data_IF_908775096608
#
_entry.id   IF_908775096608
#
_cell.length_a   1.000
_cell.length_b   1.000
_cell.length_c   1.000
_cell.angle_alpha   90.00
_cell.angle_beta   90.00
_cell.angle_gamma   90.00
#
_symmetry.space_group_name_H-M   'P 1'
#
loop_
_entity.id
_entity.type
_entity.pdbx_description
1 polymer ?
#
# COMPACT_ATOMS: atom_id res chain seq x y z
N UNK A 1 29.95 -2.64 -13.52
CA UNK A 1 28.91 -3.23 -12.27
C UNK A 1 27.78 -2.76 -11.99
N UNK A 2 27.28 -1.38 -12.03
CA UNK A 2 26.02 -0.75 -12.17
C UNK A 2 25.20 -1.17 -13.11
N UNK A 3 25.56 -2.03 -14.41
CA UNK A 3 24.66 -2.37 -15.71
C UNK A 3 24.08 -3.35 -15.31
N UNK A 4 24.74 -4.28 -14.48
CA UNK A 4 24.61 -6.18 -14.20
C UNK A 4 23.51 -5.69 -13.37
N UNK A 5 23.55 -5.17 -12.31
CA UNK A 5 22.51 -4.51 -11.14
C UNK A 5 21.16 -4.21 -11.70
N UNK A 6 21.30 -3.20 -12.39
CA UNK A 6 20.21 -2.63 -13.26
C UNK A 6 19.58 -4.05 -13.99
N UNK A 7 20.16 -4.60 -14.90
CA UNK A 7 19.53 -5.99 -15.56
C UNK A 7 19.05 -6.94 -14.59
N UNK A 8 19.43 -7.08 -13.69
CA UNK A 8 19.08 -7.67 -12.47
C UNK A 8 17.74 -7.57 -11.91
N UNK A 9 17.90 -6.22 -11.65
CA UNK A 9 16.53 -5.60 -11.35
C UNK A 9 15.23 -5.74 -12.40
N UNK A 10 15.65 -5.40 -13.08
CA UNK A 10 14.76 -5.05 -14.68
C UNK A 10 13.83 -6.56 -14.61
N UNK A 11 14.65 -7.58 -14.40
CA UNK A 11 14.41 -9.07 -14.74
C UNK A 11 13.42 -9.27 -13.44
N UNK A 12 13.49 -9.21 -12.16
CA UNK A 12 12.81 -9.31 -11.25
C UNK A 12 11.63 -8.47 -11.03
N UNK A 13 11.55 -6.93 -11.42
CA UNK A 13 10.72 -6.06 -11.57
C UNK A 13 8.79 -6.68 -12.38
N UNK A 14 9.13 -7.41 -13.54
CA UNK A 14 7.86 -7.97 -13.69
C UNK A 14 7.26 -8.31 -12.79
N UNK A 15 7.49 -9.40 -12.14
CA UNK A 15 6.81 -10.53 -10.86
C UNK A 15 6.39 -9.05 -9.60
N UNK A 16 7.09 -7.99 -9.17
CA UNK A 16 6.63 -7.25 -8.95
C UNK A 16 5.78 -6.29 -9.38
N UNK A 17 5.98 -5.94 -10.23
CA UNK A 17 5.37 -4.89 -10.87
C UNK A 17 3.27 -5.22 -10.95
N UNK A 18 3.58 -6.63 -10.62
CA UNK A 18 1.62 -6.93 -10.74
C UNK A 18 1.21 -6.57 -9.61
N UNK A 19 2.35 -7.04 -8.50
CA UNK A 19 1.80 -6.86 -6.70
C UNK A 19 1.41 -5.35 -6.50
N UNK A 20 2.18 -4.47 -7.40
CA UNK A 20 2.42 -3.16 -7.05
C UNK A 20 1.26 -2.55 -7.66
N UNK A 21 0.57 -3.45 -8.91
CA UNK A 21 -0.47 -3.01 -9.15
C UNK A 21 -1.96 -3.03 -8.81
N UNK A 22 -1.66 -4.47 -8.18
CA UNK A 22 -2.92 -4.89 -7.47
C UNK A 22 -2.97 -3.86 -6.08
N UNK A 23 -2.20 -3.56 -5.55
CA UNK A 23 -1.90 -2.51 -4.44
C UNK A 23 -2.70 -0.91 -4.70
N UNK A 24 -1.81 -0.28 -5.71
CA UNK A 24 -2.43 0.61 -6.64
C UNK A 24 -3.65 0.38 -6.37
N UNK A 25 -4.22 -0.46 -7.25
CA UNK A 25 -5.79 -0.78 -7.52
C UNK A 25 -6.53 -0.74 -5.88
N UNK A 26 -5.99 -1.33 -4.85
CA UNK A 26 -6.63 -1.89 -3.79
C UNK A 26 -6.99 -0.05 -3.12
N UNK A 27 -5.95 0.56 -3.53
CA UNK A 27 -5.88 2.03 -2.40
C UNK A 27 -6.30 3.03 -2.78
N UNK A 28 -6.65 2.78 -4.39
CA UNK A 28 -7.66 3.91 -5.24
C UNK A 28 -9.18 3.31 -5.17
N UNK A 29 -9.47 2.42 -4.81
CA UNK A 29 -10.69 1.24 -4.83
C UNK A 29 -11.16 2.23 -3.27
N UNK A 30 -10.46 1.97 -2.15
CA UNK A 30 -10.72 2.90 -1.01
C UNK A 30 -10.31 3.80 -0.53
N UNK A 31 -9.97 4.75 -0.95
CA UNK A 31 -10.18 6.06 -1.82
C UNK A 31 -11.12 6.57 -1.95
N UNK A 32 -11.44 5.91 -3.01
CA UNK A 32 -13.36 6.40 -3.81
C UNK A 32 -14.57 5.89 -2.44
N UNK A 33 -14.23 4.82 -1.79
CA UNK A 33 -14.75 4.78 -1.06
C UNK A 33 -14.93 5.62 0.31
N UNK A 34 -13.87 5.79 0.49
CA UNK A 34 -13.62 7.15 1.66
C UNK A 34 -13.96 8.58 1.06
N UNK A 35 -14.18 8.74 -0.25
CA UNK A 35 -14.93 9.98 -0.50
C UNK A 35 -15.92 10.25 -0.70
N UNK A 36 -16.91 8.82 -0.79
CA UNK A 36 -18.43 8.96 -0.92
C UNK A 36 -18.64 8.64 0.51
N UNK A 37 -17.79 8.26 1.62
CA UNK A 37 -18.40 8.17 2.90
C UNK A 37 -18.37 9.77 3.63
N UNK A 38 -16.81 10.37 3.82
CA UNK A 38 -16.31 11.43 3.97
C UNK A 38 -16.92 13.00 3.19
N UNK A 39 -17.00 12.54 2.06
CA UNK A 39 -16.75 13.88 1.27
C UNK A 39 -17.95 14.67 1.45
N UNK A 40 -19.48 14.29 1.75
CA UNK A 40 -20.16 14.58 2.05
C UNK A 40 -20.68 15.45 3.02
N UNK A 41 -20.06 15.08 3.99
CA UNK A 41 -20.01 15.52 5.74
C UNK A 41 -19.25 16.38 5.71
N UNK A 42 -18.70 17.16 4.90
CA UNK A 42 -18.15 18.73 5.32
C UNK A 42 -17.33 18.30 6.51
N UNK A 43 -16.64 17.40 6.87
CA UNK A 43 -15.73 17.34 7.96
C UNK A 43 -14.35 18.21 7.92
N UNK A 44 -13.74 18.82 8.86
CA UNK A 44 -12.71 19.45 8.84
C UNK A 44 -11.64 18.27 9.71
N UNK A 45 -10.25 18.68 9.09
CA UNK A 45 -9.17 18.56 9.97
C UNK A 45 -8.67 19.67 11.46
N UNK A 46 -8.10 19.13 12.32
CA UNK A 46 -7.68 19.93 13.34
C UNK A 46 -7.35 21.33 13.13
N UNK A 47 -6.85 21.29 11.93
CA UNK A 47 -6.28 22.96 11.30
C UNK A 47 -7.23 23.34 10.49
N UNK A 48 -8.28 22.80 10.43
CA UNK A 48 -9.72 23.51 9.98
C UNK A 48 -9.69 23.24 8.29
N UNK A 49 -8.82 22.70 7.61
CA UNK A 49 -8.95 22.30 6.73
C UNK A 49 -9.90 20.98 5.86
N UNK A 50 -10.57 21.05 4.70
CA UNK A 50 -11.30 20.38 4.66
C UNK A 50 -10.79 18.99 4.49
N UNK A 51 -11.71 17.63 5.33
CA UNK A 51 -11.53 16.51 5.15
C UNK A 51 -12.09 16.10 3.93
N UNK A 52 -10.91 15.01 3.50
CA UNK A 52 -11.65 14.45 2.23
C UNK A 52 -12.11 15.11 1.15
N UNK A 53 -11.92 16.15 0.96
CA UNK A 53 -12.81 16.30 -0.74
C UNK A 53 -12.38 16.24 -2.07
N UNK A 54 -10.92 16.29 -2.19
CA UNK A 54 -10.56 16.04 -3.32
C UNK A 54 -9.58 14.67 -3.89
N UNK A 55 -10.45 14.12 -4.68
CA UNK A 55 -9.72 12.22 -4.72
C UNK A 55 -8.08 12.23 -4.42
N UNK A 56 -7.49 12.87 -5.37
CA UNK A 56 -5.84 12.64 -5.65
C UNK A 56 -5.41 12.60 -4.05
N UNK A 57 -6.19 13.86 -2.79
CA UNK A 57 -5.38 14.19 -1.57
C UNK A 57 -5.96 12.98 -1.07
N UNK A 58 -7.01 12.61 -0.62
CA UNK A 58 -7.67 11.30 -0.36
C UNK A 58 -6.57 10.05 -0.76
N UNK A 59 -6.09 9.77 -1.85
CA UNK A 59 -5.64 9.09 -2.46
C UNK A 59 -4.26 9.18 -1.96
N UNK A 60 -3.46 9.88 -1.44
CA UNK A 60 -2.01 10.23 -1.40
C UNK A 60 -2.33 10.27 0.36
N UNK A 61 -3.04 10.58 0.81
CA UNK A 61 -3.35 10.33 2.79
C UNK A 61 -3.67 9.04 2.66
N UNK A 62 -4.26 8.31 2.03
CA UNK A 62 -4.24 6.83 2.42
C UNK A 62 -3.31 5.80 2.08
N UNK A 63 -2.44 6.44 0.98
CA UNK A 63 -0.54 5.94 0.38
C UNK A 63 0.13 6.04 1.76
N UNK A 64 -0.44 7.30 1.98
CA UNK A 64 0.72 8.13 3.79
C UNK A 64 0.31 6.73 4.34
N UNK A 65 -0.79 6.73 4.82
CA UNK A 65 -1.46 5.87 5.77
C UNK A 65 -0.93 4.17 5.83
N UNK A 66 -1.03 3.95 4.34
CA UNK A 66 -0.26 2.35 4.41
C UNK A 66 1.30 2.22 4.70
N UNK A 67 1.90 3.17 4.60
CA UNK A 67 3.31 3.47 5.38
C UNK A 67 3.03 3.89 6.84
N UNK A 68 2.01 4.04 7.40
CA UNK A 68 2.13 4.51 8.91
C UNK A 68 2.35 6.09 9.04
N UNK A 69 2.78 6.51 8.17
CA UNK A 69 3.83 8.11 8.76
C UNK A 69 2.43 9.40 8.89
N UNK A 70 1.49 9.24 9.07
CA UNK A 70 0.74 9.99 9.46
C UNK A 70 -0.63 9.49 10.41
N UNK A 71 -0.45 8.43 10.95
CA UNK A 71 -1.16 7.43 11.91
C UNK A 71 -0.56 8.45 13.23
N UNK A 72 -1.93 9.04 14.32
CA UNK A 72 -3.50 8.82 14.07
C UNK A 72 -4.12 10.34 13.39
N UNK A 73 -3.56 11.09 12.65
CA UNK A 73 -3.69 12.25 12.51
C UNK A 73 -4.94 12.67 11.27
N UNK A 74 -4.62 11.76 10.47
CA UNK A 74 -5.59 11.96 9.57
C UNK A 74 -6.80 10.61 9.81
N UNK A 75 -7.02 9.78 11.06
CA UNK A 75 -8.08 9.28 11.65
C UNK A 75 -8.70 10.14 12.41
N UNK A 76 -8.27 10.71 13.08
CA UNK A 76 -8.79 11.82 14.50
C UNK A 76 -9.99 12.42 14.04
N UNK A 77 -10.31 12.93 12.92
CA UNK A 77 -11.39 13.95 12.17
C UNK A 77 -12.49 13.20 12.10
N UNK A 78 -12.47 11.81 11.64
CA UNK A 78 -13.48 10.74 11.49
C UNK A 78 -14.07 9.84 12.67
N UNK A 79 -13.14 9.77 13.35
CA UNK A 79 -13.16 9.42 15.10
C UNK A 79 -14.26 10.06 15.55
N UNK A 80 -13.94 11.61 15.41
CA UNK A 80 -14.27 12.37 16.56
C UNK A 80 -15.74 12.45 16.04
N UNK A 81 -16.53 12.18 14.96
CA UNK A 81 -17.69 12.51 14.48
C UNK A 81 -18.32 11.00 15.05
N UNK A 82 -18.00 10.03 14.22
CA UNK A 82 -18.44 8.71 14.69
C UNK A 82 -17.42 7.23 15.22
N UNK A 83 -17.43 6.68 15.84
CA UNK A 83 -16.31 5.50 16.27
C UNK A 83 -16.70 4.69 15.48
N UNK A 84 -18.16 4.79 14.42
CA UNK A 84 -17.87 3.69 13.63
C UNK A 84 -17.49 3.91 12.59
N UNK A 85 -16.84 4.91 12.17
CA UNK A 85 -15.87 5.37 11.02
C UNK A 85 -14.27 4.28 11.07
N UNK A 86 -14.22 4.37 12.73
CA UNK A 86 -13.06 3.47 13.07
C UNK A 86 -12.48 2.20 12.09
N UNK A 87 -13.76 1.77 11.83
CA UNK A 87 -14.02 0.37 11.38
C UNK A 87 -13.60 0.53 9.96
N UNK A 88 -13.55 1.27 8.99
CA UNK A 88 -13.35 1.71 7.89
C UNK A 88 -11.68 1.34 7.91
N UNK A 89 -11.17 2.23 8.49
CA UNK A 89 -9.46 2.82 8.33
C UNK A 89 -9.03 0.88 9.07
N UNK A 90 -9.55 0.81 10.06
CA UNK A 90 -8.91 -1.06 10.47
C UNK A 90 -9.24 -1.55 9.78
N UNK A 91 -9.84 -1.61 8.51
CA UNK A 91 -10.34 -2.69 7.29
C UNK A 91 -9.50 -2.38 6.30
N UNK A 92 -8.85 -0.93 6.34
CA UNK A 92 -7.66 -0.78 5.25
C UNK A 92 -6.73 -0.75 5.57
N UNK A 93 -6.11 -0.32 6.68
CA UNK A 93 -4.87 -0.77 7.56
C UNK A 93 -4.65 -2.41 7.61
N UNK A 94 -5.75 -3.54 7.75
CA UNK A 94 -5.34 -4.96 7.57
C UNK A 94 -5.09 -5.01 6.64
N UNK A 95 -5.98 -4.56 5.27
CA UNK A 95 -6.40 -5.45 3.77
C UNK A 95 -4.81 -4.97 3.53
N UNK A 96 -4.70 -3.18 3.52
CA UNK A 96 -3.20 -2.41 2.54
C UNK A 96 -1.94 -2.88 3.48
N UNK A 97 -2.15 -2.79 4.93
CA UNK A 97 -0.52 -2.84 5.68
C UNK A 97 -0.05 -4.08 5.64
N UNK A 98 -1.52 -5.01 6.37
CA UNK A 98 -0.27 -6.26 6.57
C UNK A 98 -0.64 -7.16 5.43
N UNK A 99 -1.74 -7.40 5.10
CA UNK A 99 -1.82 -8.17 3.68
C UNK A 99 -1.27 -8.12 2.66
N UNK A 100 -0.84 -6.87 1.83
CA UNK A 100 -0.26 -6.41 0.93
C UNK A 100 1.44 -6.18 1.19
N UNK A 101 1.70 -5.62 2.12
CA UNK A 101 2.98 -6.29 3.01
C UNK A 101 3.44 -7.61 2.68
N UNK A 102 2.95 -8.22 3.15
CA UNK A 102 3.04 -9.95 3.36
C UNK A 102 3.09 -10.25 1.87
N UNK A 103 2.19 -9.86 1.07
CA UNK A 103 2.35 -10.64 -0.17
C UNK A 103 3.53 -10.22 -0.85
N UNK A 104 3.65 -8.84 -0.89
CA UNK A 104 5.33 -8.48 -1.25
C UNK A 104 6.50 -9.01 -0.61
N UNK A 105 6.19 -9.65 0.22
CA UNK A 105 7.85 -9.90 1.16
C UNK A 105 7.48 -11.48 0.35
N UNK A 106 6.23 -11.68 -0.05
CA UNK A 106 6.38 -13.31 -0.40
C UNK A 106 6.72 -13.18 -1.71
N UNK A 107 6.36 -12.07 -2.56
CA UNK A 107 7.08 -12.17 -3.70
C UNK A 107 8.49 -12.17 -4.13
N UNK A 108 8.76 -11.34 -3.39
CA UNK A 108 9.92 -10.30 -3.25
C UNK A 108 11.06 -12.27 -2.40
N UNK A 109 10.55 -12.82 -1.46
CA UNK A 109 11.04 -14.08 -1.05
C UNK A 109 10.95 -15.17 -2.09
N UNK A 110 10.16 -15.19 -3.11
CA UNK A 110 10.06 -16.07 -4.08
C UNK A 110 11.14 -16.15 -5.31
N UNK A 111 11.38 -14.67 -5.21
CA UNK A 111 11.88 -14.83 -6.76
C UNK A 111 13.93 -14.83 -5.83
N UNK A 112 13.81 -14.52 -4.49
CA UNK A 112 15.00 -14.66 -3.89
C UNK A 112 15.29 -16.36 -3.71
N UNK A 113 14.68 -16.92 -3.80
CA UNK A 113 14.76 -18.32 -3.44
C UNK A 113 15.04 -18.99 -4.97
N UNK A 114 14.17 -18.25 -5.74
CA UNK A 114 14.28 -19.21 -7.11
C UNK A 114 15.52 -18.72 -7.93
N UNK A 115 16.50 -17.50 -7.44
CA UNK A 115 17.73 -17.57 -7.70
C UNK A 115 18.69 -18.04 -7.20
N UNK A 116 18.83 -18.38 -5.75
CA UNK A 116 19.48 -19.94 -5.33
C UNK A 116 19.69 -20.67 -5.40
N UNK A 117 18.51 -20.91 -5.69
CA UNK A 117 18.03 -22.51 -6.69
C UNK A 117 18.94 -22.55 -7.88
N UNK A 118 18.72 -21.92 -8.75
CA UNK A 118 19.84 -21.46 -9.34
C UNK A 118 21.51 -21.58 -9.79
N UNK A 119 21.46 -20.92 -8.74
CA UNK A 119 23.02 -20.85 -8.35
C UNK A 119 23.87 -22.28 -7.74
N UNK A 120 22.93 -22.79 -6.81
CA UNK A 120 23.18 -23.82 -5.77
C UNK A 120 23.02 -25.03 -6.97
N UNK A 121 21.75 -25.26 -7.51
CA UNK A 121 20.90 -26.47 -7.89
C UNK A 121 21.76 -26.69 -9.16
N UNK A 122 23.07 -25.93 -9.69
CA UNK A 122 23.51 -26.24 -10.89
C UNK A 122 24.95 -27.13 -10.56
N UNK A 123 24.77 -26.81 -9.06
CA UNK A 123 26.52 -27.66 -9.27
C UNK A 123 26.39 -29.25 -8.84
N UNK A 124 25.39 -29.70 -9.27
CA UNK A 124 25.22 -31.34 -9.38
C UNK A 124 25.18 -32.02 -10.27
N UNK A 125 26.33 -31.21 -11.89
CA UNK A 125 26.90 -31.89 -12.73
C UNK A 125 27.85 -31.64 -12.83
N UNK A 126 29.05 -32.15 -12.23
CA UNK A 126 30.31 -32.73 -12.40
C UNK A 126 30.81 -33.63 -11.48
#
# INVERSE_FOLDING_TARGET
QIRRAFRSIRNTLPEITYVFLLFMFSLLMFSLMALKLFGERNLQTAEGLPYFKNYLEIAFDLYVLVTTANSPDVMMPAFDFSSWYALFFIAFVIVNTYIFMSLFLAVVYNNYKKHLKVTFGGVSCD
#
